data_IF_213679314663
#
_entry.id   IF_213679314663
#
_cell.length_a   1.000
_cell.length_b   1.000
_cell.length_c   1.000
_cell.angle_alpha   90.00
_cell.angle_beta   90.00
_cell.angle_gamma   90.00
#
_symmetry.space_group_name_H-M   'P 1'
#
loop_
_entity.id
_entity.type
_entity.pdbx_description
1 polymer ?
#
# COMPACT_ATOMS: atom_id res chain seq x y z
N UNK A 1 -10.94 -30.74 3.30
CA UNK A 1 -11.22 -29.10 3.50
C UNK A 1 -10.78 -28.33 2.49
N UNK A 2 -12.12 -27.32 2.65
CA UNK A 2 -12.17 -26.78 1.24
C UNK A 2 -11.00 -25.63 0.82
N UNK A 3 -10.86 -25.61 -0.43
CA UNK A 3 -9.54 -24.08 -0.91
C UNK A 3 -10.42 -22.89 -0.10
N UNK A 4 -9.52 -22.10 0.31
CA UNK A 4 -9.57 -20.93 0.76
C UNK A 4 -9.60 -20.06 -0.84
N UNK A 5 -10.45 -19.00 -0.74
CA UNK A 5 -10.51 -18.79 -2.49
C UNK A 5 -10.53 -17.52 -2.06
N UNK A 6 -9.66 -16.53 -2.94
CA UNK A 6 -9.94 -14.52 -3.05
C UNK A 6 -10.89 -14.21 -3.62
N UNK A 7 -11.60 -13.91 -2.66
CA UNK A 7 -13.10 -12.95 -3.28
C UNK A 7 -12.89 -11.97 -3.90
N UNK A 8 -12.52 -10.87 -3.05
CA UNK A 8 -11.69 -9.55 -3.81
C UNK A 8 -10.07 -9.20 -3.46
N UNK A 9 -9.87 -8.02 -4.23
CA UNK A 9 -8.95 -7.32 -4.16
C UNK A 9 -9.13 -5.69 -4.48
N UNK A 10 -8.32 -4.90 -3.47
CA UNK A 10 -9.10 -3.45 -3.68
C UNK A 10 -7.47 -3.09 -3.33
N UNK A 11 -7.20 -1.85 -4.77
CA UNK A 11 -6.15 -0.89 -4.72
C UNK A 11 -6.57 0.07 -4.23
N UNK A 12 -5.61 0.69 -2.96
CA UNK A 12 -5.77 2.19 -2.36
C UNK A 12 -4.62 2.94 -2.81
N UNK A 13 -4.45 3.83 -3.32
CA UNK A 13 -3.75 4.57 -3.72
C UNK A 13 -4.24 6.11 -2.62
N UNK A 14 -2.64 6.51 -1.59
CA UNK A 14 -2.60 6.89 -0.65
C UNK A 14 -1.26 8.25 -0.80
N UNK A 15 -1.72 9.33 -0.79
CA UNK A 15 -0.48 10.41 -1.06
C UNK A 15 -0.30 10.45 0.69
N UNK A 16 0.83 10.35 1.39
CA UNK A 16 1.51 10.82 2.86
C UNK A 16 2.52 11.54 3.10
N UNK A 17 3.24 12.45 3.75
CA UNK A 17 4.34 13.00 4.18
C UNK A 17 5.03 12.38 4.50
N UNK A 18 6.95 12.36 4.55
CA UNK A 18 7.64 11.63 5.18
C UNK A 18 7.43 12.04 6.50
N UNK A 19 7.83 11.18 7.06
CA UNK A 19 8.17 11.38 8.45
C UNK A 19 9.44 12.01 8.67
N UNK A 20 10.32 12.14 8.20
CA UNK A 20 11.51 12.86 7.68
C UNK A 20 11.56 12.80 6.07
N UNK A 21 11.93 14.15 5.85
CA UNK A 21 12.65 14.06 4.23
C UNK A 21 13.56 13.03 3.97
N UNK A 22 13.57 12.52 2.78
CA UNK A 22 14.70 11.60 2.79
C UNK A 22 15.89 12.40 1.65
N UNK A 23 16.80 12.81 1.92
CA UNK A 23 17.63 12.98 0.74
C UNK A 23 18.52 12.13 0.05
N UNK A 24 17.75 12.64 -1.19
CA UNK A 24 18.48 11.25 -2.40
C UNK A 24 19.83 12.65 -2.73
N UNK A 25 20.71 11.91 -3.72
CA UNK A 25 21.86 12.85 -4.62
C UNK A 25 21.26 13.98 -5.30
N UNK A 26 20.30 14.41 -5.74
CA UNK A 26 20.12 15.21 -6.65
C UNK A 26 18.34 16.22 -5.93
N UNK A 27 17.46 15.74 -5.19
CA UNK A 27 16.35 16.41 -4.56
C UNK A 27 16.10 15.30 -3.38
N UNK A 28 15.27 15.86 -2.56
CA UNK A 28 14.56 15.45 -0.98
C UNK A 28 13.05 15.09 -1.22
N UNK A 29 12.86 13.78 -0.48
CA UNK A 29 11.38 13.33 -0.84
C UNK A 29 10.87 13.89 0.28
N UNK A 30 9.90 14.99 -0.06
CA UNK A 30 8.80 15.34 1.37
C UNK A 30 7.68 15.00 1.30
N UNK A 31 7.04 13.94 0.15
CA UNK A 31 6.21 13.40 0.56
C UNK A 31 5.99 11.46 -0.71
N UNK A 32 5.05 10.98 -0.35
CA UNK A 32 5.52 9.44 -0.82
C UNK A 32 4.14 9.00 -1.37
N UNK A 33 4.19 8.44 -2.18
CA UNK A 33 2.35 7.51 -2.77
C UNK A 33 2.52 6.22 -2.26
N UNK A 34 1.80 5.93 -1.42
CA UNK A 34 1.69 4.57 -0.89
C UNK A 34 0.94 3.77 -1.87
N UNK A 35 1.06 2.28 -2.28
CA UNK A 35 -0.76 1.38 -2.81
C UNK A 35 -0.72 0.67 -1.17
N UNK A 36 -2.08 0.37 -0.67
CA UNK A 36 -2.55 -0.15 -0.10
C UNK A 36 -3.29 -1.41 -0.83
N UNK A 37 -3.00 -2.66 -0.54
CA UNK A 37 -3.71 -3.69 -1.21
C UNK A 37 -4.48 -4.05 0.00
N UNK A 38 -5.55 -4.52 -0.23
CA UNK A 38 -6.56 -5.13 0.43
C UNK A 38 -7.35 -6.04 0.01
N UNK A 39 -7.18 -7.40 0.51
CA UNK A 39 -7.57 -9.09 -0.02
C UNK A 39 -8.64 -9.30 1.34
N UNK A 40 -9.82 -9.71 0.36
CA UNK A 40 -10.58 -10.93 1.60
C UNK A 40 -10.27 -12.10 0.54
N UNK A 41 -10.87 -13.25 1.69
CA UNK A 41 -10.27 -14.52 1.82
C UNK A 41 -12.30 -15.00 1.70
N UNK A 42 -12.49 -16.35 1.58
CA UNK A 42 -13.31 -16.87 1.90
C UNK A 42 -13.71 -16.92 3.47
N UNK A 43 -12.49 -17.50 4.17
CA UNK A 43 -12.15 -17.60 5.48
C UNK A 43 -12.42 -16.16 6.54
N UNK A 44 -12.70 -14.91 6.09
CA UNK A 44 -12.58 -13.79 6.47
C UNK A 44 -11.38 -12.69 6.59
#
# INVERSE_FOLDING_TARGET
>A
MSPILIESIQAIIVDLPTIRPHKLAMHTMQKQTLVIIRMRCSDG
#
